data_IF_270929261614
#
_entry.id   IF_270929261614
#
_cell.length_a   1.000
_cell.length_b   1.000
_cell.length_c   1.000
_cell.angle_alpha   90.00
_cell.angle_beta   90.00
_cell.angle_gamma   90.00
#
_symmetry.space_group_name_H-M   'P 1'
#
loop_
_entity.id
_entity.type
_entity.pdbx_description
1 polymer ?
#
# COMPACT_ATOMS: atom_id res chain seq x y z
N UNK A 1 -8.64 5.67 21.55
CA UNK A 1 -7.21 5.16 21.10
C UNK A 1 -6.86 6.52 19.98
N UNK A 2 -5.17 6.47 19.95
CA UNK A 2 -4.96 8.12 19.59
C UNK A 2 -5.00 7.49 18.03
N UNK A 3 -5.61 8.52 17.20
CA UNK A 3 -5.73 8.00 15.83
C UNK A 3 -4.83 7.38 15.12
N UNK A 4 -3.29 7.61 15.58
CA UNK A 4 -2.04 6.82 15.08
C UNK A 4 -2.23 5.78 15.32
N UNK A 5 -2.06 5.08 16.35
CA UNK A 5 -2.46 3.30 16.44
C UNK A 5 -3.44 2.76 15.87
N UNK A 6 -4.81 3.63 15.31
CA UNK A 6 -5.58 3.29 14.77
C UNK A 6 -5.55 2.80 13.46
N UNK A 7 -4.76 4.20 12.68
CA UNK A 7 -4.52 3.55 11.54
C UNK A 7 -3.10 2.64 11.42
N UNK A 8 -2.66 2.55 12.63
CA UNK A 8 -1.39 1.38 12.34
C UNK A 8 -1.87 0.24 12.29
N UNK A 9 -2.55 -0.46 13.29
CA UNK A 9 -3.96 -1.31 13.33
C UNK A 9 -4.57 -2.02 12.33
N UNK A 10 -4.91 -0.69 11.24
CA UNK A 10 -5.73 -1.23 10.44
C UNK A 10 -4.97 -1.27 9.34
N UNK A 11 -3.84 -0.61 9.02
CA UNK A 11 -2.37 -1.17 8.07
C UNK A 11 -1.97 -2.76 8.30
N UNK A 12 -2.04 -3.08 9.50
CA UNK A 12 -1.65 -4.51 9.68
C UNK A 12 -2.49 -5.78 9.42
N UNK A 13 -3.75 -4.88 10.21
CA UNK A 13 -4.75 -5.73 9.44
C UNK A 13 -5.37 -6.34 7.84
N UNK A 14 -5.28 -5.06 7.64
CA UNK A 14 -5.19 -5.04 6.07
C UNK A 14 -4.79 -5.89 5.15
N UNK A 15 -2.65 -5.42 6.03
CA UNK A 15 -2.39 -6.29 5.35
C UNK A 15 -2.17 -7.52 5.65
N UNK A 16 -2.33 -8.15 6.60
CA UNK A 16 -2.59 -9.72 6.70
C UNK A 16 -3.81 -10.12 6.11
N UNK A 17 -4.64 -9.68 6.42
CA UNK A 17 -6.27 -9.83 5.08
C UNK A 17 -5.75 -10.04 3.99
N UNK A 18 -5.24 -9.03 3.24
CA UNK A 18 -5.13 -9.33 1.84
C UNK A 18 -3.86 -10.35 1.62
N UNK A 19 -2.91 -10.42 1.87
CA UNK A 19 -1.98 -11.52 1.88
C UNK A 19 -2.89 -12.67 2.25
N UNK A 20 -3.15 -12.96 3.15
CA UNK A 20 -3.43 -14.19 3.54
C UNK A 20 -5.00 -14.92 1.70
N UNK A 21 -5.78 -13.89 1.60
CA UNK A 21 -6.93 -13.53 0.80
C UNK A 21 -5.57 -14.58 -0.58
N UNK A 22 -4.75 -13.29 -0.70
CA UNK A 22 -3.82 -13.40 -1.68
C UNK A 22 -3.55 -14.96 -2.42
N UNK A 23 -2.76 -15.37 -1.09
CA UNK A 23 -2.31 -16.68 -0.58
C UNK A 23 -2.64 -17.85 -0.94
N UNK A 24 -3.80 -17.57 -0.32
CA UNK A 24 -5.02 -19.00 -0.96
C UNK A 24 -5.31 -19.32 -1.67
N UNK A 25 -5.76 -17.89 -2.86
CA UNK A 25 -6.28 -17.54 -3.54
C UNK A 25 -5.13 -18.74 -4.98
N UNK A 26 -3.84 -17.87 -4.83
CA UNK A 26 -3.10 -18.36 -6.06
C UNK A 26 -2.87 -20.10 -6.49
N UNK A 27 -3.39 -20.93 -6.08
CA UNK A 27 -3.66 -22.17 -6.37
C UNK A 27 -4.76 -22.38 -7.02
N UNK A 28 -5.90 -21.79 -6.79
CA UNK A 28 -7.46 -21.91 -7.44
C UNK A 28 -6.90 -21.42 -8.93
N UNK A 29 -5.80 -20.50 -8.94
CA UNK A 29 -5.94 -19.54 -10.24
C UNK A 29 -4.27 -21.02 -10.82
N UNK A 30 -4.20 -21.94 -10.43
CA UNK A 30 -3.07 -22.80 -10.71
C UNK A 30 -1.62 -22.17 -10.93
N UNK A 31 -1.88 -21.40 -9.62
CA UNK A 31 -0.51 -20.78 -9.04
C UNK A 31 0.15 -21.53 -7.81
N UNK A 32 1.14 -22.62 -8.19
CA UNK A 32 1.20 -23.25 -7.02
C UNK A 32 2.74 -22.82 -6.37
N UNK A 33 3.75 -21.88 -7.27
CA UNK A 33 4.66 -21.70 -6.64
C UNK A 33 4.99 -20.33 -7.46
N UNK A 34 4.93 -19.50 -6.78
CA UNK A 34 4.62 -17.84 -7.31
C UNK A 34 6.03 -17.56 -7.74
N UNK A 35 6.77 -17.86 -6.70
CA UNK A 35 8.77 -17.60 -6.96
C UNK A 35 9.10 -18.62 -7.84
N UNK A 36 8.81 -19.41 -8.35
CA UNK A 36 9.43 -20.40 -9.23
C UNK A 36 8.94 -19.64 -10.91
N UNK A 37 8.01 -18.82 -10.74
CA UNK A 37 7.15 -18.01 -11.92
C UNK A 37 7.76 -16.86 -11.99
N UNK A 38 7.75 -15.91 -11.08
CA UNK A 38 8.13 -14.25 -10.70
C UNK A 38 9.54 -14.04 -10.51
N UNK A 39 10.50 -15.16 -9.74
CA UNK A 39 11.37 -14.47 -9.33
C UNK A 39 11.74 -13.87 -7.59
N UNK A 40 9.96 -13.42 -7.57
CA UNK A 40 9.93 -12.61 -6.21
C UNK A 40 8.96 -13.53 -5.39
N UNK A 41 8.83 -13.59 -4.02
CA UNK A 41 8.28 -14.35 -3.16
C UNK A 41 7.11 -13.40 -2.50
N UNK A 42 5.85 -14.03 -2.74
CA UNK A 42 4.31 -13.56 -3.02
C UNK A 42 4.40 -12.36 -1.46
N UNK A 43 5.09 -12.55 -0.67
CA UNK A 43 5.31 -11.52 0.47
C UNK A 43 5.93 -10.68 0.14
N UNK A 44 7.15 -10.45 -0.22
CA UNK A 44 8.05 -9.35 -0.79
C UNK A 44 7.26 -8.47 -1.49
N UNK A 45 5.93 -8.48 -2.18
CA UNK A 45 4.98 -7.46 -2.37
C UNK A 45 4.79 -6.51 -1.24
N UNK A 46 3.81 -7.67 -0.35
CA UNK A 46 3.40 -7.01 0.54
C UNK A 46 3.82 -6.24 1.64
N UNK A 47 5.15 -6.47 1.82
CA UNK A 47 6.29 -6.11 2.84
C UNK A 47 6.40 -5.10 2.54
N UNK A 48 6.91 -5.10 1.59
CA UNK A 48 7.02 -3.48 0.33
C UNK A 48 6.02 -2.54 0.72
N UNK A 49 5.26 -3.03 0.36
CA UNK A 49 3.84 -2.06 0.04
C UNK A 49 2.78 -1.91 1.56
N UNK A 50 3.23 -2.77 2.53
CA UNK A 50 3.24 -2.15 3.89
C UNK A 50 3.92 -1.26 4.72
N UNK A 51 5.31 -1.52 4.15
CA UNK A 51 6.38 -0.80 4.87
C UNK A 51 6.51 0.68 4.52
N UNK A 52 6.22 0.59 3.07
CA UNK A 52 5.47 2.36 2.03
C UNK A 52 4.43 2.89 2.65
N UNK A 53 3.46 2.00 3.22
CA UNK A 53 2.30 2.80 3.30
C UNK A 53 2.57 3.05 4.77
N UNK A 54 3.18 2.43 5.39
CA UNK A 54 3.56 3.02 6.62
C UNK A 54 4.18 4.15 7.39
N UNK A 55 5.50 4.31 5.75
CA UNK A 55 6.22 5.72 5.64
C UNK A 55 5.10 6.87 5.51
N UNK A 56 4.19 6.67 4.22
CA UNK A 56 3.11 7.40 4.09
C UNK A 56 2.00 8.03 5.07
N UNK A 57 1.51 6.86 5.84
CA UNK A 57 0.93 7.16 7.13
C UNK A 57 1.71 7.72 8.58
N UNK A 58 2.47 7.31 8.35
CA UNK A 58 3.47 8.58 9.76
C UNK A 58 3.78 10.23 8.80
N UNK A 59 3.82 10.11 7.76
CA UNK A 59 4.02 11.51 6.89
C UNK A 59 2.82 12.58 6.94
N UNK A 60 2.07 11.60 6.64
CA UNK A 60 0.41 12.43 6.49
C UNK A 60 0.07 12.77 8.15
N UNK A 61 0.33 12.03 8.92
CA UNK A 61 0.06 12.43 10.33
C UNK A 61 0.94 13.47 10.75
N UNK A 62 2.29 13.11 10.58
CA UNK A 62 3.62 14.49 11.24
C UNK A 62 2.92 15.94 10.27
N UNK A 63 2.30 15.67 9.17
CA UNK A 63 2.04 16.89 7.70
C UNK A 63 1.22 17.13 8.95
N UNK A 64 -0.32 16.88 9.38
CA UNK A 64 -1.36 17.39 9.94
C UNK A 64 -0.99 17.94 11.03
N UNK A 65 -0.19 18.05 12.32
CA UNK A 65 0.30 18.73 13.08
C UNK A 65 1.20 20.10 12.49
N UNK A 66 1.99 20.14 11.23
CA UNK A 66 3.29 20.95 11.35
C UNK A 66 2.68 21.72 10.27
N UNK A 67 1.98 21.45 8.77
CA UNK A 67 1.59 21.92 7.58
C UNK A 67 0.28 21.52 7.03
N UNK A 68 -1.01 21.50 7.81
CA UNK A 68 -2.05 20.81 7.42
C UNK A 68 -2.79 20.94 6.18
N UNK A 69 -2.27 22.68 5.75
CA UNK A 69 -2.95 23.34 4.32
C UNK A 69 -2.05 22.31 3.41
N UNK A 70 -1.89 21.94 3.63
CA UNK A 70 -0.34 21.42 2.07
C UNK A 70 -0.34 19.40 2.40
N UNK A 71 -1.34 19.10 3.09
CA UNK A 71 -1.48 17.46 2.89
C UNK A 71 -1.44 16.77 1.41
N UNK A 72 -2.38 17.45 1.27
CA UNK A 72 -2.99 16.93 -0.59
C UNK A 72 -1.57 16.95 -1.40
N UNK A 73 -0.99 18.14 -1.28
CA UNK A 73 0.31 18.25 -2.10
C UNK A 73 1.35 17.07 -1.52
N UNK A 74 1.79 17.03 -0.21
CA UNK A 74 2.68 16.03 0.74
C UNK A 74 2.55 14.45 0.18
N UNK A 75 1.05 14.49 0.06
CA UNK A 75 0.58 12.93 -0.25
C UNK A 75 0.34 12.52 -1.77
N UNK A 76 0.63 13.50 -2.76
CA UNK A 76 0.78 13.49 -4.20
C UNK A 76 2.16 12.93 -4.14
N UNK A 77 3.09 14.02 -3.62
CA UNK A 77 4.77 13.89 -3.82
C UNK A 77 5.07 12.02 -3.11
N UNK A 78 4.32 12.01 -1.68
CA UNK A 78 4.29 10.68 -1.42
C UNK A 78 4.36 9.63 -2.53
N UNK A 79 3.28 9.25 -2.98
CA UNK A 79 2.92 8.29 -3.89
C UNK A 79 3.20 8.34 -5.09
N UNK A 80 3.89 9.61 -5.81
CA UNK A 80 4.99 9.33 -6.27
C UNK A 80 6.40 8.49 -6.46
N UNK A 81 6.95 9.06 -5.21
CA UNK A 81 7.85 8.69 -4.67
C UNK A 81 7.60 7.16 -4.83
N UNK A 82 6.81 6.77 -3.58
CA UNK A 82 6.63 5.36 -3.48
C UNK A 82 6.31 4.71 -4.67
N UNK A 83 5.48 5.09 -5.56
CA UNK A 83 5.49 4.52 -7.09
C UNK A 83 6.61 3.93 -7.79
N UNK A 84 7.33 5.27 -7.89
CA UNK A 84 8.91 5.16 -8.48
C UNK A 84 9.73 3.58 -7.46
N UNK A 85 9.82 4.07 -6.01
CA UNK A 85 10.29 2.87 -5.67
C UNK A 85 10.13 1.31 -5.52
N UNK A 86 8.69 1.84 -5.51
CA UNK A 86 7.73 0.22 -5.91
C UNK A 86 8.50 -0.67 -7.37
N UNK A 87 8.42 0.30 -8.44
CA UNK A 87 9.08 0.22 -9.92
C UNK A 87 10.60 -0.49 -9.80
N UNK A 88 11.17 1.01 -9.01
CA UNK A 88 12.74 0.07 -8.78
C UNK A 88 13.03 -1.10 -8.37
N UNK A 89 12.47 -1.31 -7.06
CA UNK A 89 12.14 -2.67 -6.51
C UNK A 89 12.29 -3.50 -7.11
N UNK A 90 10.86 -3.28 -7.90
CA UNK A 90 10.73 -4.96 -8.41
C UNK A 90 10.43 -5.16 -9.74
N UNK A 91 11.75 -4.13 -10.23
CA UNK A 91 11.99 -3.86 -11.86
C UNK A 91 12.40 -5.30 -12.63
N UNK A 92 13.00 -6.04 -11.46
CA UNK A 92 13.32 -7.59 -11.82
C UNK A 92 11.92 -8.29 -11.79
N UNK A 93 11.53 -8.73 -10.96
CA UNK A 93 10.29 -9.14 -11.81
C UNK A 93 8.84 -8.85 -12.71
N UNK A 94 9.09 -6.93 -13.03
CA UNK A 94 8.00 -6.44 -13.84
C UNK A 94 9.06 -6.84 -15.64
N UNK A 95 10.03 -7.19 -15.62
CA UNK A 95 10.90 -7.50 -16.59
C UNK A 95 11.08 -8.64 -16.61
N UNK A 96 10.17 -10.13 -16.16
CA UNK A 96 10.39 -11.64 -16.12
C UNK A 96 9.63 -11.70 -17.36
N UNK A 97 9.69 -12.44 -17.76
CA UNK A 97 8.78 -13.76 -18.49
C UNK A 97 7.41 -12.75 -18.72
N UNK A 98 7.11 -13.89 -20.17
CA UNK A 98 5.90 -13.66 -21.36
C UNK A 98 4.75 -13.59 -20.73
N UNK A 99 4.07 -14.26 -19.71
CA UNK A 99 2.81 -14.73 -18.99
C UNK A 99 2.11 -13.52 -18.52
N UNK A 100 2.81 -12.08 -18.10
CA UNK A 100 2.11 -10.96 -17.31
C UNK A 100 1.82 -10.83 -15.72
N UNK A 101 2.37 -12.21 -15.26
CA UNK A 101 1.42 -13.10 -13.85
C UNK A 101 2.39 -11.95 -12.87
N UNK A 102 3.44 -11.62 -13.01
CA UNK A 102 4.07 -10.80 -11.63
C UNK A 102 3.22 -9.52 -12.12
N UNK A 103 3.29 -8.67 -13.00
CA UNK A 103 2.45 -7.46 -13.46
C UNK A 103 1.67 -7.31 -13.07
N UNK A 104 0.93 -8.19 -13.17
CA UNK A 104 -1.08 -8.14 -12.30
C UNK A 104 -1.10 -8.31 -10.97
N UNK A 105 -0.06 -9.05 -10.60
CA UNK A 105 -0.26 -9.09 -9.22
C UNK A 105 0.64 -8.23 -8.47
N UNK A 106 1.54 -7.44 -8.74
CA UNK A 106 2.33 -6.42 -8.70
C UNK A 106 0.97 -4.94 -8.66
N UNK A 107 0.72 -5.01 -9.64
CA UNK A 107 -0.61 -3.90 -9.45
C UNK A 107 -1.62 -3.97 -8.49
N UNK A 108 -2.13 -5.54 -8.77
CA UNK A 108 -3.10 -5.22 -7.23
C UNK A 108 -2.88 -5.08 -6.52
N UNK A 109 -1.98 -5.41 -6.01
CA UNK A 109 -1.41 -5.18 -4.90
C UNK A 109 -1.12 -3.48 -4.35
N UNK A 110 -0.63 -2.76 -5.51
CA UNK A 110 -0.07 -1.37 -5.33
C UNK A 110 -1.60 -0.52 -4.82
N UNK A 111 -2.37 -1.35 -5.84
CA UNK A 111 -3.64 -0.64 -5.91
C UNK A 111 -4.24 -0.66 -4.46
N UNK A 112 -4.13 -1.60 -4.16
CA UNK A 112 -4.99 -1.87 -2.83
C UNK A 112 -4.20 -0.83 -1.77
N UNK A 113 -3.48 -0.94 -1.69
CA UNK A 113 -1.86 0.00 -0.78
C UNK A 113 -2.49 1.19 -1.05
N UNK A 114 -2.48 1.13 -2.19
CA UNK A 114 -3.12 3.13 -2.76
C UNK A 114 -4.14 3.40 -2.24
N UNK A 115 -5.20 2.26 -2.19
CA UNK A 115 -6.45 2.65 -2.14
C UNK A 115 -6.88 3.06 -0.54
N UNK A 116 -5.64 2.19 0.34
CA UNK A 116 -5.42 2.29 1.58
C UNK A 116 -5.42 3.80 1.92
N UNK A 117 -3.55 4.15 1.36
CA UNK A 117 -3.26 6.00 1.50
C UNK A 117 -3.79 6.55 1.01
N UNK A 118 -5.21 6.64 -0.02
CA UNK A 118 -6.18 7.48 -0.34
C UNK A 118 -6.91 7.63 1.00
N UNK A 119 -7.53 6.56 1.54
CA UNK A 119 -8.31 6.62 2.66
C UNK A 119 -8.06 7.17 4.06
N UNK A 120 -6.70 6.99 4.16
CA UNK A 120 -6.25 7.82 5.38
C UNK A 120 -6.20 9.72 5.14
N UNK A 121 -5.12 9.42 3.78
CA UNK A 121 -5.12 11.14 3.29
C UNK A 121 -6.47 11.63 3.44
N UNK A 122 -7.37 11.10 2.88
CA UNK A 122 -8.62 11.82 2.99
C UNK A 122 -9.32 11.86 3.88
N UNK A 123 -9.18 11.11 5.43
CA UNK A 123 -9.58 11.06 6.58
C UNK A 123 -9.05 12.01 7.37
N UNK A 124 -7.76 12.44 7.27
CA UNK A 124 -6.96 13.45 7.68
C UNK A 124 -7.39 14.48 7.37
N UNK A 125 -7.38 15.25 6.03
CA UNK A 125 -7.88 16.27 5.48
C UNK A 125 -9.34 16.69 5.80
N UNK A 126 -10.17 15.36 6.14
CA UNK A 126 -11.62 16.09 6.19
C UNK A 126 -11.78 15.77 7.75
N UNK A 127 -10.74 15.65 8.64
CA UNK A 127 -11.11 15.58 10.04
C UNK A 127 -11.36 17.11 10.54
N UNK A 128 -11.70 18.25 10.39
CA UNK A 128 -12.46 19.52 10.80
C UNK A 128 -14.21 19.00 10.05
N UNK A 129 -14.30 18.85 8.98
CA UNK A 129 -15.56 18.46 8.22
C UNK A 129 -16.48 17.60 9.66
N UNK A 130 -15.90 16.35 10.12
CA UNK A 130 -16.25 15.43 10.89
C UNK A 130 -16.49 16.04 12.15
N UNK A 131 -16.00 16.60 12.83
CA UNK A 131 -16.15 17.21 14.05
C UNK A 131 -17.00 18.33 13.78
N UNK A 132 -17.33 18.92 13.50
CA UNK A 132 -18.30 20.12 13.52
C UNK A 132 -19.89 19.23 12.85
N UNK A 133 -19.70 18.43 12.41
CA UNK A 133 -21.69 17.48 12.20
C UNK A 133 -21.76 16.06 13.28
N UNK A 134 -20.84 16.17 14.38
CA UNK A 134 -21.09 15.43 15.44
C UNK A 134 -21.41 16.29 16.50
#
# INVERSE_FOLDING_TARGET
MNNYIKFIAILLIFTAVLFGAHYFALPSFGIADFKSLTGFELYSLYAFESVASLVVLIVILISDSVMPKNIGFIFLCLITLKAALSYVFFRGGLNHSSDDIFEYNFLIVFFLYLFFDVLVAFKVINKEVESVNK
#
